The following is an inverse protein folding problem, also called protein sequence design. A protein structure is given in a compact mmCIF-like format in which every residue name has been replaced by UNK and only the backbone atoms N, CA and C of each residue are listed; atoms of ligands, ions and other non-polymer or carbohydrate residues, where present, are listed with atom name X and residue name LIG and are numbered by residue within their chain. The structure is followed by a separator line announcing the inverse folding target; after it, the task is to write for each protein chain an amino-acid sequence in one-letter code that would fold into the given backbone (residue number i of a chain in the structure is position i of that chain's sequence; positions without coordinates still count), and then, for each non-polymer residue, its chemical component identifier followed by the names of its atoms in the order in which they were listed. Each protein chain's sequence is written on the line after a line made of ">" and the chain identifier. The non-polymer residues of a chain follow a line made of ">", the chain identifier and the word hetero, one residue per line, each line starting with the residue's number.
data_IF_676738555955
#
_entry.id   IF_676738555955
#
_cell.length_a   1.000
_cell.length_b   1.000
_cell.length_c   1.000
_cell.angle_alpha   90.00
_cell.angle_beta   90.00
_cell.angle_gamma   90.00
#
_symmetry.space_group_name_H-M   'P 1'
#
loop_
_entity.id
_entity.type
_entity.pdbx_description
1 polymer ?
#
# COMPACT_ATOMS: atom_id res chain seq x y z
N UNK A 1 -16.66 -9.67 3.08
CA UNK A 1 -17.54 -8.81 3.53
C UNK A 1 -17.51 -7.87 2.32
N UNK A 2 -18.39 -7.01 2.44
CA UNK A 2 -18.36 -5.72 0.80
C UNK A 2 -17.63 -5.19 1.53
N UNK A 3 -16.98 -4.73 0.30
CA UNK A 3 -15.86 -3.08 0.83
C UNK A 3 -16.70 -1.83 0.87
N UNK A 4 -17.29 -1.26 2.46
CA UNK A 4 -18.28 -0.06 2.58
C UNK A 4 -17.59 0.59 1.86
N UNK A 5 -18.61 1.35 1.16
CA UNK A 5 -18.50 2.28 0.03
C UNK A 5 -18.18 3.50 0.03
N UNK A 6 -18.42 3.89 1.96
CA UNK A 6 -18.25 5.10 2.68
C UNK A 6 -16.61 5.31 2.87
N UNK A 7 -15.81 3.82 3.37
CA UNK A 7 -14.24 4.19 3.20
C UNK A 7 -14.15 4.18 1.53
N UNK A 8 -14.20 3.64 1.23
CA UNK A 8 -13.84 3.26 -0.40
C UNK A 8 -13.84 5.08 -0.86
N UNK A 9 -14.92 5.59 -0.71
CA UNK A 9 -15.05 6.81 -0.88
C UNK A 9 -13.57 8.34 -0.83
N UNK A 10 -13.79 8.00 1.02
CA UNK A 10 -13.04 8.74 2.36
C UNK A 10 -11.72 8.18 1.43
N UNK A 11 -11.05 7.08 1.21
CA UNK A 11 -9.95 6.61 0.61
C UNK A 11 -9.90 7.45 -0.58
N UNK A 12 -10.39 7.84 -1.57
CA UNK A 12 -10.32 8.29 -3.03
C UNK A 12 -10.24 9.82 -3.00
N UNK A 13 -10.90 10.22 -2.16
CA UNK A 13 -10.58 11.43 -1.90
C UNK A 13 -9.00 12.09 -1.00
N UNK A 14 -8.52 10.99 -0.14
CA UNK A 14 -7.28 11.19 0.46
C UNK A 14 -6.68 11.44 -0.42
N UNK A 15 -6.89 9.65 -1.46
CA UNK A 15 -5.26 9.35 -2.21
C UNK A 15 -5.53 10.99 -3.71
N UNK A 16 -6.65 11.36 -3.93
CA UNK A 16 -6.99 12.53 -4.89
C UNK A 16 -6.56 14.03 -4.40
N UNK A 17 -6.44 14.07 -2.94
CA UNK A 17 -6.11 15.19 -2.16
C UNK A 17 -4.72 15.49 -1.94
N UNK A 18 -3.80 14.37 -2.19
CA UNK A 18 -2.71 14.08 -1.68
C UNK A 18 -1.34 13.96 -3.11
N UNK A 19 -1.61 12.95 -4.06
CA UNK A 19 -1.21 13.03 -5.31
C UNK A 19 -0.65 13.94 -6.03
N UNK A 20 -0.92 15.03 -6.39
CA UNK A 20 -0.27 16.20 -6.64
C UNK A 20 0.60 16.80 -5.82
N UNK A 21 0.90 17.28 -4.14
CA UNK A 21 1.26 17.51 -3.50
C UNK A 21 3.11 16.65 -3.34
N UNK A 22 3.90 18.19 -3.75
CA UNK A 22 5.51 17.82 -3.66
C UNK A 22 5.83 16.98 -2.31
N UNK A 23 5.55 15.95 -2.09
CA UNK A 23 5.55 14.83 -0.89
C UNK A 23 6.70 13.58 -1.24
N UNK A 24 7.69 13.15 -0.20
CA UNK A 24 7.78 11.83 -0.54
C UNK A 24 6.60 10.85 -0.61
N UNK A 25 6.77 9.57 -1.27
CA UNK A 25 6.00 8.54 -1.25
C UNK A 25 5.30 7.95 0.20
N UNK A 26 6.49 7.79 1.18
CA UNK A 26 6.03 8.24 2.66
C UNK A 26 5.32 8.80 3.15
N UNK A 27 5.73 10.15 2.47
CA UNK A 27 5.07 11.34 3.32
C UNK A 27 3.35 11.27 2.83
N UNK A 28 3.17 10.65 1.64
CA UNK A 28 2.33 10.90 0.73
C UNK A 28 1.19 9.70 1.38
N UNK A 29 1.76 8.57 1.81
CA UNK A 29 0.75 7.63 2.31
C UNK A 29 0.50 7.76 3.87
N UNK A 30 0.90 8.37 4.85
CA UNK A 30 0.90 8.93 5.68
C UNK A 30 0.10 9.93 5.82
N UNK A 31 0.03 10.97 4.95
CA UNK A 31 -1.40 12.08 5.09
C UNK A 31 -2.40 11.26 4.29
N UNK A 32 -2.15 10.50 3.55
CA UNK A 32 -3.19 9.65 3.10
C UNK A 32 -3.94 9.09 4.35
N UNK A 33 -3.36 8.32 5.09
CA UNK A 33 -3.49 7.70 6.44
C UNK A 33 -4.55 8.46 7.34
N UNK A 34 -3.69 9.36 7.55
CA UNK A 34 -4.24 10.69 8.78
C UNK A 34 -5.41 10.82 8.10
N UNK A 35 -6.12 11.83 6.96
CA UNK A 35 -7.10 12.28 6.20
C UNK A 35 -8.13 11.35 5.75
N UNK A 36 -7.68 10.11 6.07
CA UNK A 36 -9.02 8.87 5.85
C UNK A 36 -8.90 8.36 7.40
N UNK A 37 -8.29 8.57 8.46
CA UNK A 37 -8.56 8.08 9.32
C UNK A 37 -8.21 6.23 10.00
N UNK A 38 -7.14 6.35 9.07
CA UNK A 38 -6.70 4.92 8.30
C UNK A 38 -5.26 4.81 9.48
N UNK A 39 -4.44 3.33 10.05
CA UNK A 39 -3.21 3.54 10.32
C UNK A 39 -2.50 2.76 9.09
N UNK A 40 -1.06 3.29 8.25
CA UNK A 40 -0.08 2.97 7.63
C UNK A 40 0.15 1.72 8.16
N UNK A 41 0.16 0.74 7.48
CA UNK A 41 0.63 -0.75 7.83
C UNK A 41 2.08 -1.02 7.43
N UNK A 42 2.57 -0.31 6.14
CA UNK A 42 4.19 -0.57 5.47
C UNK A 42 4.05 0.20 4.30
N UNK A 43 5.26 0.81 3.70
CA UNK A 43 5.33 1.18 3.22
C UNK A 43 7.04 0.50 2.75
N UNK A 44 6.67 0.03 1.69
CA UNK A 44 7.96 -1.32 1.28
C UNK A 44 8.43 -0.69 -0.32
N UNK A 45 9.77 -0.88 -0.88
CA UNK A 45 10.07 -1.03 -2.24
C UNK A 45 9.71 -2.29 -2.86
N UNK A 46 9.38 -1.97 -4.68
CA UNK A 46 9.73 -3.18 -5.33
C UNK A 46 10.98 -3.29 -6.26
N UNK A 47 11.82 -3.98 -5.78
CA UNK A 47 12.87 -3.78 -7.00
C UNK A 47 12.77 -4.10 -8.69
N UNK A 48 12.01 -5.50 -8.27
CA UNK A 48 12.34 -6.25 -9.62
C UNK A 48 10.65 -6.20 -10.61
N UNK A 49 9.90 -5.17 -9.99
CA UNK A 49 8.97 -4.61 -11.30
C UNK A 49 8.98 -3.71 -12.42
N UNK A 50 8.21 -3.88 -13.55
CA UNK A 50 8.56 -2.89 -14.82
C UNK A 50 7.92 -1.38 -14.63
N UNK A 51 6.58 -1.48 -13.48
CA UNK A 51 5.47 -0.52 -13.53
C UNK A 51 5.58 -0.38 -12.06
N UNK A 52 5.88 -0.49 -11.13
CA UNK A 52 5.82 -0.23 -9.59
C UNK A 52 7.08 -0.44 -8.99
N UNK A 53 7.54 0.86 -8.23
CA UNK A 53 8.51 0.65 -7.46
C UNK A 53 8.88 0.79 -6.15
N UNK A 54 7.35 1.27 -5.49
CA UNK A 54 6.82 1.22 -4.56
C UNK A 54 5.26 0.55 -4.42
N UNK A 55 5.34 0.06 -2.89
CA UNK A 55 3.81 -0.19 -2.44
C UNK A 55 3.72 0.40 -0.52
N UNK A 56 2.78 0.49 -1.00
CA UNK A 56 2.04 0.73 0.63
C UNK A 56 0.83 0.84 0.74
N UNK A 57 0.30 0.41 2.22
CA UNK A 57 -1.14 -0.47 2.59
C UNK A 57 -1.52 0.55 3.97
N UNK A 58 -2.64 0.94 3.53
CA UNK A 58 -3.62 1.34 4.79
C UNK A 58 -4.58 1.03 5.18
N UNK A 59 -4.54 0.60 6.68
CA UNK A 59 -5.92 -0.26 7.26
C UNK A 59 -6.51 0.44 7.83
N UNK A 60 -7.96 0.51 7.67
CA UNK A 60 -9.07 1.41 8.06
C UNK A 60 -10.42 0.30 9.45
N UNK A 61 -10.92 1.66 9.77
CA UNK A 61 -11.74 1.04 11.40
C UNK A 61 -12.68 -0.34 10.63
N UNK A 62 -13.10 -0.45 9.82
CA UNK A 62 -14.34 -1.55 9.17
C UNK A 62 -13.33 -2.98 8.58
N UNK A 63 -12.06 -2.70 8.69
CA UNK A 63 -10.77 -3.90 8.50
C UNK A 63 -10.51 -3.69 6.94
N UNK A 64 -11.37 -2.93 5.91
CA UNK A 64 -10.44 -2.94 4.54
C UNK A 64 -8.99 -2.04 4.54
N UNK A 65 -8.51 -2.45 3.67
CA UNK A 65 -7.06 -2.25 3.64
C UNK A 65 -6.97 -1.45 2.16
N UNK A 66 -6.55 0.13 2.02
CA UNK A 66 -6.21 0.86 1.04
C UNK A 66 -5.14 0.45 0.78
N UNK A 67 -4.73 0.29 -0.43
CA UNK A 67 -3.44 0.01 -0.94
C UNK A 67 -2.94 1.31 -1.97
N UNK A 68 -1.84 1.73 -2.19
CA UNK A 68 -1.00 2.34 -2.74
C UNK A 68 0.26 2.13 -3.97
N UNK A 69 0.18 2.10 -5.24
CA UNK A 69 1.46 1.85 -5.78
C UNK A 69 1.86 3.26 -6.44
N UNK A 70 3.61 3.27 -6.27
CA UNK A 70 4.31 4.10 -6.95
C UNK A 70 4.71 3.54 -8.08
N UNK A 71 4.43 4.63 -9.40
CA UNK A 71 4.88 4.11 -10.68
C UNK A 71 6.26 5.02 -10.46
N UNK A 72 7.47 4.47 -11.79
CA UNK A 72 8.61 4.23 -11.89
C UNK A 72 9.04 5.49 -12.46
N UNK A 73 7.91 6.87 -12.34
CA UNK A 73 8.07 8.08 -12.58
C UNK A 73 7.78 8.84 -11.64
N UNK A 74 7.58 8.04 -10.69
CA UNK A 74 7.64 8.47 -9.04
C UNK A 74 6.03 9.13 -8.55
N UNK A 75 5.14 8.99 -9.57
CA UNK A 75 3.35 9.34 -9.56
C UNK A 75 2.74 8.01 -8.83
N UNK A 76 1.91 8.38 -7.96
CA UNK A 76 0.64 7.55 -7.54
C UNK A 76 -0.23 7.05 -8.71
N UNK A 77 0.30 5.82 -9.62
CA UNK A 77 -0.67 5.74 -10.57
C UNK A 77 -1.68 4.96 -10.55
N UNK A 78 -1.89 3.97 -9.66
CA UNK A 78 -2.37 2.76 -9.22
C UNK A 78 -2.79 3.68 -7.62
N UNK A 79 -4.20 2.88 -7.01
CA UNK A 79 -4.74 2.45 -5.62
C UNK A 79 -6.16 2.01 -6.25
N UNK A 80 -6.25 0.60 -4.66
CA UNK A 80 -7.14 0.02 -4.90
C UNK A 80 -7.64 0.11 -3.14
N UNK A 81 -8.77 -0.76 -3.02
CA UNK A 81 -9.31 -1.26 -1.70
C UNK A 81 -9.48 -2.35 -2.01
N UNK A 82 -8.87 -3.46 -0.76
CA UNK A 82 -9.32 -4.92 -0.38
C UNK A 82 -9.39 -4.84 0.78
N UNK A 83 -9.69 -6.48 1.09
CA UNK A 83 -10.35 -7.16 2.22
C UNK A 83 -9.17 -8.04 3.01
N UNK A 84 -9.21 -8.11 3.86
CA UNK A 84 -8.60 -9.55 4.64
C UNK A 84 -8.46 -10.35 4.07
N UNK A 85 -8.69 -10.56 2.58
CA UNK A 85 -8.13 -12.15 1.41
C UNK A 85 -6.64 -11.91 1.88
N UNK A 86 -5.92 -11.11 1.77
CA UNK A 86 -4.48 -10.31 1.20
C UNK A 86 -3.87 -10.51 2.66
N UNK A 87 -4.44 -11.41 4.14
CA UNK A 87 -3.91 -10.97 5.54
C UNK A 87 -2.56 -11.69 5.11
N UNK A 88 -2.33 -12.83 4.74
CA UNK A 88 -0.97 -13.45 4.93
C UNK A 88 -0.08 -12.87 4.01
N UNK A 89 -0.16 -12.19 2.97
CA UNK A 89 0.66 -11.60 2.25
C UNK A 89 1.15 -9.86 3.00
N UNK A 90 0.18 -9.46 3.54
CA UNK A 90 0.10 -7.97 4.54
C UNK A 90 1.37 -8.55 6.27
N UNK A 91 0.66 -9.15 6.45
CA UNK A 91 1.60 -9.16 7.82
C UNK A 91 2.75 -9.58 7.82
N UNK A 92 3.46 -10.18 6.99
CA UNK A 92 5.32 -10.40 6.37
C UNK A 92 5.64 -8.68 6.61
N UNK A 93 4.93 -8.06 5.77
CA UNK A 93 5.58 -6.38 5.53
C UNK A 93 5.07 -5.59 6.92
N UNK A 94 3.64 -5.67 7.28
CA UNK A 94 3.94 -4.76 8.52
C UNK A 94 4.43 -5.40 9.44
N UNK A 95 4.87 -7.16 9.92
CA UNK A 95 5.85 -6.88 10.81
C UNK A 95 6.98 -6.47 10.61
N UNK A 96 7.28 -6.94 9.38
CA UNK A 96 8.93 -6.27 8.82
C UNK A 96 9.09 -4.90 9.22
N UNK A 97 7.85 -3.49 8.78
CA UNK A 97 7.74 -2.29 9.06
C UNK A 97 7.72 -1.76 10.84
N UNK A 98 7.17 -2.73 11.33
CA UNK A 98 7.05 -2.44 12.68
C UNK A 98 8.47 -2.84 13.47
N UNK A 99 9.77 -3.38 13.01
CA UNK A 99 10.53 -3.98 13.66
C UNK A 99 11.51 -2.47 13.68
N UNK A 100 12.78 -2.50 14.79
CA UNK A 100 14.09 -1.49 14.29
C UNK A 100 14.29 -1.54 13.01
N UNK A 101 15.15 -0.33 12.95
CA UNK A 101 15.84 -0.57 11.43
C UNK A 101 16.84 -1.38 11.67
N UNK A 102 17.57 -1.74 12.19
CA UNK A 102 18.45 -2.73 12.78
C UNK A 102 18.40 -3.59 11.50
N UNK A 103 17.01 -4.57 12.06
CA UNK A 103 16.43 -5.85 11.93
C UNK A 103 15.67 -5.74 10.68
N UNK A 104 15.62 -4.42 10.42
CA UNK A 104 14.83 -4.06 8.66
C UNK A 104 15.99 -4.78 8.13
N UNK A 105 17.12 -4.28 7.97
CA UNK A 105 18.52 -4.63 7.32
C UNK A 105 19.09 -5.84 7.28
N UNK A 106 18.59 -6.84 8.08
CA UNK A 106 18.60 -7.98 8.26
C UNK A 106 17.77 -9.11 7.05
N UNK A 107 16.31 -8.63 7.27
CA UNK A 107 15.44 -9.59 6.91
C UNK A 107 15.02 -9.06 5.71
N UNK A 108 14.81 -9.61 4.37
CA UNK A 108 14.82 -9.21 3.36
C UNK A 108 13.06 -9.29 3.05
N UNK A 109 12.68 -8.49 2.70
CA UNK A 109 11.15 -8.18 2.46
C UNK A 109 10.45 -8.12 0.92
N UNK A 110 11.51 -7.88 0.45
CA UNK A 110 11.16 -7.81 -1.02
C UNK A 110 10.84 -8.97 -1.71
N UNK A 111 10.96 -9.81 -1.64
CA UNK A 111 10.19 -11.13 -1.80
C UNK A 111 8.92 -11.25 -1.96
N UNK A 112 8.41 -11.13 -0.44
CA UNK A 112 7.22 -10.81 -0.19
C UNK A 112 6.40 -9.57 -0.13
N UNK A 113 6.92 -8.44 -1.00
CA UNK A 113 6.32 -7.42 -1.44
C UNK A 113 6.31 -7.70 -2.85
N UNK A 114 6.70 -8.44 -3.63
CA UNK A 114 6.91 -9.02 -4.93
C UNK A 114 5.49 -10.18 -4.92
N UNK A 115 5.31 -11.03 -3.90
CA UNK A 115 4.37 -11.86 -3.97
C UNK A 115 2.99 -11.35 -3.49
N UNK A 116 2.96 -9.84 -2.69
CA UNK A 116 2.14 -9.37 -2.30
C UNK A 116 1.34 -8.62 -3.70
N UNK A 117 2.14 -7.93 -4.70
CA UNK A 117 2.40 -7.28 -5.83
C UNK A 117 1.62 -8.44 -7.02
N UNK A 118 1.42 -9.24 -6.97
CA UNK A 118 1.52 -9.84 -7.67
C UNK A 118 0.13 -10.95 -7.80
N UNK A 119 -0.16 -11.31 -6.29
CA UNK A 119 -1.68 -11.21 -5.66
C UNK A 119 -2.65 -10.28 -6.44
N UNK A 120 -2.37 -9.26 -5.97
CA UNK A 120 -3.30 -7.85 -6.22
C UNK A 120 -3.11 -8.00 -7.59
N UNK A 121 -2.40 -8.51 -9.04
CA UNK A 121 -2.89 -8.32 -9.78
C UNK A 121 -3.23 -9.94 -10.55
N UNK A 122 -3.18 -10.86 -9.66
CA UNK A 122 -3.90 -11.92 -9.88
C UNK A 122 -5.60 -11.66 -9.52
N UNK A 123 -6.05 -10.30 -8.88
CA UNK A 123 -6.90 -10.06 -8.50
C UNK A 123 -7.81 -9.22 -8.89
N UNK A 124 -7.32 -8.79 -10.20
CA UNK A 124 -7.32 -7.59 -11.01
C UNK A 124 -7.17 -6.24 -10.63
N UNK A 125 -6.63 -6.27 -9.33
CA UNK A 125 -6.94 -4.49 -8.64
C UNK A 125 -5.17 -3.77 -8.93
N UNK A 126 -4.33 -4.54 -9.85
CA UNK A 126 -3.30 -4.00 -10.15
C UNK A 126 -3.27 -4.31 -11.74
N UNK A 127 -2.57 -3.20 -12.70
CA UNK A 127 -1.83 -4.17 -13.88
C UNK A 127 -1.48 -5.28 -13.95
N UNK A 128 -1.45 -6.00 -14.82
CA UNK A 128 -0.64 -7.00 -15.04
C UNK A 128 0.57 -6.79 -15.56
N UNK A 129 1.49 -7.34 -16.00
CA UNK A 129 2.69 -7.43 -16.84
C UNK A 129 2.09 -8.11 -18.37
#
# INVERSE_FOLDING_TARGET
>A
MAVNELDLLVFQMAVESVRSLCLSFNDKAAEIAARSRGNLLFDVRIDDDAEVQRLAAIRYRGGQIGVLALDRQGLISRYCVIDDTFSRFIAPLENWTSMPVSMQAKFDVTHHAGLFLDALRNAGHMLGN
#
